data_IF_915720852196
#
_entry.id   IF_915720852196
#
_cell.length_a   1.000
_cell.length_b   1.000
_cell.length_c   1.000
_cell.angle_alpha   90.00
_cell.angle_beta   90.00
_cell.angle_gamma   90.00
#
_symmetry.space_group_name_H-M   'P 1'
#
loop_
_entity.id
_entity.type
_entity.pdbx_description
1 polymer ?
#
# COMPACT_ATOMS: atom_id res chain seq x y z
N UNK A 1 2.53 31.93 57.33
CA UNK A 1 2.46 33.44 57.38
C UNK A 1 4.09 33.18 56.86
N UNK A 2 3.90 34.30 56.01
CA UNK A 2 4.91 35.26 55.39
C UNK A 2 6.75 34.71 54.99
N UNK A 3 7.41 35.19 53.83
CA UNK A 3 7.05 35.92 52.53
C UNK A 3 8.37 35.63 51.63
N UNK A 4 7.99 35.95 50.35
CA UNK A 4 8.91 35.58 49.45
C UNK A 4 10.39 36.28 49.55
N UNK A 5 11.38 35.83 48.38
CA UNK A 5 12.23 36.73 47.81
C UNK A 5 12.67 35.74 46.73
N UNK A 6 13.08 36.19 45.17
CA UNK A 6 13.09 35.94 44.15
C UNK A 6 14.65 36.37 44.13
N UNK A 7 15.30 35.31 42.92
CA UNK A 7 17.24 36.08 42.52
C UNK A 7 16.76 35.51 41.25
N UNK A 8 16.59 36.69 39.91
CA UNK A 8 16.70 36.60 38.68
C UNK A 8 18.34 36.66 38.36
N UNK A 9 19.09 36.25 37.29
CA UNK A 9 19.88 36.25 36.81
C UNK A 9 20.22 36.08 35.48
N UNK A 10 19.56 37.01 34.38
CA UNK A 10 19.58 37.08 33.02
C UNK A 10 21.42 37.37 32.78
N UNK A 11 22.35 37.10 32.24
CA UNK A 11 23.42 37.15 31.17
C UNK A 11 23.37 36.80 29.71
N UNK A 12 22.39 38.03 28.78
CA UNK A 12 22.64 38.09 27.42
C UNK A 12 24.07 38.33 26.93
N UNK A 13 24.46 38.26 26.16
CA UNK A 13 25.44 39.03 25.17
C UNK A 13 24.86 38.59 23.42
N UNK A 14 24.21 39.88 23.27
CA UNK A 14 24.26 40.29 21.90
C UNK A 14 25.18 40.94 21.13
N UNK A 15 25.24 40.76 20.53
CA UNK A 15 25.97 41.57 19.24
C UNK A 15 26.62 41.14 17.58
N UNK A 16 25.75 41.67 16.90
CA UNK A 16 25.79 41.96 15.62
C UNK A 16 26.58 40.93 14.04
N UNK A 17 25.84 40.37 13.29
CA UNK A 17 25.45 41.35 12.20
C UNK A 17 26.06 42.33 11.02
N UNK A 18 26.33 41.55 9.92
CA UNK A 18 27.16 41.64 8.89
C UNK A 18 26.60 41.22 7.38
N UNK A 19 25.34 41.74 7.07
CA UNK A 19 25.04 41.57 5.71
C UNK A 19 25.86 42.01 4.62
N UNK A 20 25.87 41.08 3.82
CA UNK A 20 26.74 41.70 2.44
C UNK A 20 26.14 40.61 1.30
N UNK A 21 25.69 41.64 0.32
CA UNK A 21 24.97 41.41 -0.90
C UNK A 21 25.95 42.17 -2.17
N UNK A 22 25.57 41.71 -3.14
CA UNK A 22 26.01 41.43 -4.84
C UNK A 22 27.77 41.63 -4.78
N UNK A 23 28.36 40.55 -5.76
CA UNK A 23 28.13 41.27 -6.91
C UNK A 23 28.18 39.97 -7.83
N UNK A 24 27.85 39.78 -9.31
CA UNK A 24 28.56 39.33 -10.09
C UNK A 24 29.84 39.92 -10.82
N UNK A 25 30.91 39.34 -11.76
CA UNK A 25 31.23 39.62 -12.84
C UNK A 25 32.27 38.00 -12.98
N UNK A 26 32.15 37.92 -14.45
CA UNK A 26 32.98 36.61 -14.91
C UNK A 26 34.29 37.30 -15.37
N UNK A 27 34.85 36.67 -15.73
CA UNK A 27 35.80 36.21 -17.09
C UNK A 27 36.85 35.35 -16.76
N UNK A 28 37.05 34.64 -17.70
CA UNK A 28 37.45 32.85 -18.06
C UNK A 28 39.44 32.95 -18.02
N UNK A 29 39.76 31.62 -17.43
CA UNK A 29 40.17 30.81 -18.75
C UNK A 29 41.77 29.77 -18.09
N UNK A 30 41.45 28.67 -18.43
CA UNK A 30 42.66 27.50 -18.16
C UNK A 30 42.67 26.42 -17.19
N UNK A 31 42.23 25.62 -17.79
CA UNK A 31 42.79 23.95 -17.49
C UNK A 31 43.51 23.97 -16.35
N UNK A 32 43.17 23.00 -15.41
CA UNK A 32 43.55 21.44 -15.17
C UNK A 32 43.07 20.74 -14.25
N UNK A 33 42.73 19.25 -14.89
CA UNK A 33 42.43 18.22 -14.50
C UNK A 33 42.94 17.72 -13.21
N UNK A 34 40.99 17.31 -12.04
CA UNK A 34 41.28 16.30 -11.40
C UNK A 34 39.42 15.98 -10.72
N UNK A 35 39.27 15.21 -11.59
CA UNK A 35 37.87 14.63 -11.61
C UNK A 35 37.31 13.77 -9.96
N UNK A 36 37.66 14.62 -8.96
CA UNK A 36 37.01 14.31 -7.66
C UNK A 36 35.78 14.02 -7.42
N UNK A 37 35.15 12.70 -7.28
CA UNK A 37 33.71 12.76 -7.43
C UNK A 37 33.04 13.20 -6.00
N UNK A 38 32.70 14.40 -6.50
CA UNK A 38 31.26 14.59 -5.88
C UNK A 38 30.23 14.14 -5.52
N UNK A 39 30.07 14.14 -4.33
CA UNK A 39 28.29 13.62 -3.85
C UNK A 39 27.62 14.04 -3.80
N UNK A 40 26.77 14.52 -4.83
CA UNK A 40 25.62 15.07 -5.18
C UNK A 40 24.82 14.81 -4.39
N UNK A 41 24.14 15.16 -2.91
CA UNK A 41 23.10 15.51 -1.71
C UNK A 41 21.92 15.57 -3.18
N UNK A 42 21.31 14.38 -3.38
CA UNK A 42 19.78 14.47 -4.17
C UNK A 42 18.83 15.10 -3.36
N UNK A 43 18.32 15.93 -3.47
CA UNK A 43 17.19 16.44 -2.20
C UNK A 43 15.73 15.48 -2.77
N UNK A 44 15.75 14.73 -1.59
CA UNK A 44 14.65 14.01 -1.11
C UNK A 44 13.09 15.08 -1.81
N UNK A 45 12.36 15.32 -2.75
CA UNK A 45 11.38 15.66 -2.41
C UNK A 45 10.47 14.00 -2.40
N UNK A 46 9.10 14.05 -1.75
CA UNK A 46 8.34 12.42 -1.87
C UNK A 46 7.36 13.14 -2.80
N UNK A 47 7.96 11.80 -3.84
CA UNK A 47 7.18 11.60 -4.84
C UNK A 47 5.89 10.61 -4.77
N UNK A 48 4.97 10.89 -5.14
CA UNK A 48 3.70 10.24 -6.03
C UNK A 48 2.95 9.20 -5.25
N UNK A 49 1.51 9.17 -4.79
CA UNK A 49 1.20 7.91 -5.17
C UNK A 49 0.41 7.59 -6.14
N UNK A 50 1.58 6.79 -7.28
CA UNK A 50 1.27 7.12 -9.08
C UNK A 50 0.47 5.15 -8.63
N UNK A 51 -0.61 5.34 -8.89
CA UNK A 51 -1.60 4.20 -9.23
C UNK A 51 -0.92 2.60 -10.35
N UNK A 52 0.16 2.66 -10.09
CA UNK A 52 0.63 1.30 -10.22
C UNK A 52 2.24 0.51 -9.22
N UNK A 53 1.09 0.36 -8.01
CA UNK A 53 2.27 -0.72 -7.18
C UNK A 53 3.61 -0.90 -6.77
N UNK A 54 3.66 0.72 -5.87
CA UNK A 54 5.07 0.36 -5.21
C UNK A 54 6.80 -0.30 -5.40
N UNK A 55 6.84 0.22 -6.85
CA UNK A 55 7.86 -0.46 -7.19
C UNK A 55 9.62 -0.04 -6.87
N UNK A 56 9.44 0.79 -6.41
CA UNK A 56 10.44 1.64 -6.14
C UNK A 56 10.16 2.63 -4.96
N UNK A 57 10.32 2.13 -3.53
CA UNK A 57 10.55 3.13 -2.42
C UNK A 57 11.74 2.72 -1.96
N UNK A 58 12.69 2.69 -2.72
CA UNK A 58 14.63 2.32 -3.21
C UNK A 58 15.48 3.83 -2.84
N UNK A 59 16.09 3.30 -2.05
CA UNK A 59 17.63 4.69 -1.68
C UNK A 59 18.19 4.39 -3.44
N UNK A 60 18.65 5.62 -3.64
CA UNK A 60 19.43 6.11 -5.09
C UNK A 60 20.35 5.15 -5.27
N UNK A 61 21.00 4.34 -4.08
CA UNK A 61 21.63 3.63 -4.19
C UNK A 61 21.42 2.19 -4.87
N UNK A 62 19.92 1.63 -4.14
CA UNK A 62 19.13 0.42 -4.86
C UNK A 62 18.96 0.73 -6.02
N UNK A 63 18.83 1.74 -6.49
CA UNK A 63 18.07 1.83 -8.20
C UNK A 63 19.54 1.89 -9.14
N UNK A 64 20.85 2.55 -8.17
CA UNK A 64 21.82 2.30 -9.33
C UNK A 64 22.28 1.04 -8.63
N UNK A 65 22.00 -0.03 -7.91
CA UNK A 65 22.16 -1.81 -8.28
C UNK A 65 21.72 -2.04 -8.95
N UNK A 66 20.24 -1.58 -9.15
CA UNK A 66 19.40 -2.55 -10.21
C UNK A 66 19.46 -2.27 -11.40
N UNK A 67 19.94 -0.90 -12.04
CA UNK A 67 20.34 -0.32 -12.85
C UNK A 67 21.81 -1.42 -14.04
N UNK A 68 22.33 -1.15 -13.02
CA UNK A 68 24.01 -1.87 -13.23
C UNK A 68 23.59 -3.19 -13.56
N UNK A 69 22.77 -4.08 -12.81
CA UNK A 69 22.71 -5.43 -12.70
C UNK A 69 21.55 -5.75 -13.70
N UNK A 70 21.02 -5.19 -14.54
CA UNK A 70 20.26 -5.02 -15.46
C UNK A 70 21.23 -3.96 -16.98
N UNK A 71 22.57 -3.78 -16.88
CA UNK A 71 23.81 -3.43 -17.75
C UNK A 71 22.83 -1.96 -18.01
N UNK A 72 21.85 -1.25 -17.43
CA UNK A 72 21.86 0.06 -17.97
C UNK A 72 22.60 1.35 -17.23
N UNK A 73 22.88 2.44 -18.07
CA UNK A 73 24.05 3.18 -17.70
C UNK A 73 23.28 4.26 -16.96
N UNK A 74 23.77 4.67 -15.67
CA UNK A 74 23.33 5.41 -14.64
C UNK A 74 24.44 7.00 -14.57
N UNK A 75 25.35 6.94 -15.54
CA UNK A 75 25.43 8.01 -15.75
C UNK A 75 24.71 9.34 -16.23
N UNK A 76 24.54 10.52 -15.32
CA UNK A 76 23.92 11.28 -15.66
C UNK A 76 22.67 11.71 -16.24
N UNK A 77 21.72 10.48 -15.64
CA UNK A 77 20.47 10.35 -15.49
C UNK A 77 19.65 9.97 -14.05
N UNK A 78 18.78 11.30 -14.42
CA UNK A 78 17.48 11.00 -13.05
C UNK A 78 16.89 9.72 -12.56
N UNK A 79 16.48 9.89 -11.20
CA UNK A 79 16.09 8.74 -10.68
C UNK A 79 14.95 8.08 -11.26
N UNK A 80 14.20 9.22 -12.03
CA UNK A 80 12.87 9.15 -12.95
C UNK A 80 12.70 8.21 -13.87
N UNK A 81 14.11 8.67 -15.36
CA UNK A 81 14.71 8.16 -15.68
C UNK A 81 15.23 6.44 -15.23
N UNK A 82 15.77 6.67 -14.97
CA UNK A 82 16.71 5.50 -14.22
C UNK A 82 15.28 4.23 -13.95
N UNK A 83 14.12 4.74 -13.01
CA UNK A 83 13.01 3.63 -12.79
C UNK A 83 12.38 3.24 -14.23
N UNK A 84 12.06 3.98 -14.78
CA UNK A 84 11.46 4.27 -16.61
C UNK A 84 12.21 2.96 -16.62
N UNK A 85 13.54 2.89 -16.99
CA UNK A 85 14.38 2.25 -17.54
C UNK A 85 14.72 0.80 -17.19
N UNK A 86 14.69 0.91 -15.95
CA UNK A 86 14.91 -0.18 -14.73
C UNK A 86 13.36 -1.19 -15.26
N UNK A 87 12.00 -0.79 -15.33
CA UNK A 87 10.96 -1.10 -15.37
C UNK A 87 11.08 -1.85 -16.80
N UNK A 88 11.13 -1.26 -18.01
CA UNK A 88 11.21 -1.45 -19.55
C UNK A 88 12.06 -2.67 -19.60
N UNK A 89 13.19 -2.68 -19.07
CA UNK A 89 14.16 -3.82 -18.90
C UNK A 89 13.64 -4.92 -18.51
N UNK A 90 13.14 -4.73 -17.26
CA UNK A 90 12.50 -5.79 -16.63
C UNK A 90 11.31 -6.65 -17.51
N UNK A 91 10.26 -5.52 -17.62
CA UNK A 91 9.52 -6.29 -18.83
C UNK A 91 9.42 -7.09 -19.94
N UNK A 92 10.57 -6.36 -20.51
CA UNK A 92 11.06 -7.27 -21.75
C UNK A 92 11.84 -8.39 -20.91
N UNK A 93 12.51 -8.55 -19.93
CA UNK A 93 13.18 -9.53 -19.39
C UNK A 93 11.89 -10.94 -19.05
N UNK A 94 10.82 -10.35 -18.54
CA UNK A 94 9.84 -11.12 -18.07
C UNK A 94 8.76 -11.89 -19.17
N UNK A 95 8.98 -10.80 -20.36
CA UNK A 95 8.10 -11.40 -22.06
C UNK A 95 9.21 -12.26 -22.38
N UNK A 96 10.60 -12.52 -22.29
CA UNK A 96 11.52 -13.35 -23.06
C UNK A 96 11.38 -14.77 -22.34
N UNK A 97 11.05 -14.31 -21.11
CA UNK A 97 10.54 -16.03 -20.06
C UNK A 97 9.66 -16.56 -20.28
N UNK A 98 8.45 -15.66 -20.71
CA UNK A 98 7.14 -16.48 -20.75
C UNK A 98 7.60 -16.44 -22.42
N UNK A 99 8.22 -16.21 -23.17
CA UNK A 99 8.46 -16.85 -24.35
C UNK A 99 7.24 -15.99 -25.57
N UNK A 100 7.25 -14.38 -24.72
CA UNK A 100 6.46 -13.49 -25.75
C UNK A 100 7.09 -12.60 -26.57
N UNK A 101 7.09 -12.57 -27.77
CA UNK A 101 7.82 -11.67 -29.16
C UNK A 101 7.50 -10.01 -28.27
N UNK A 102 8.82 -9.49 -27.94
CA UNK A 102 9.32 -8.56 -27.89
C UNK A 102 9.31 -7.58 -28.76
N UNK A 103 9.95 -7.71 -30.03
CA UNK A 103 9.62 -7.28 -31.26
C UNK A 103 8.79 -6.13 -31.88
N UNK A 104 8.64 -4.87 -32.04
CA UNK A 104 7.90 -3.95 -32.44
C UNK A 104 6.52 -3.71 -31.99
N UNK A 105 6.76 -4.02 -30.41
CA UNK A 105 5.61 -3.58 -29.49
C UNK A 105 5.89 -2.78 -28.94
N UNK A 106 4.44 -2.13 -27.75
CA UNK A 106 5.30 -1.08 -27.06
C UNK A 106 5.53 -1.57 -25.68
N UNK A 107 5.57 -1.07 -25.05
CA UNK A 107 6.06 -1.75 -23.36
C UNK A 107 4.87 -1.93 -22.88
N UNK A 108 3.83 -1.04 -23.29
CA UNK A 108 2.40 -1.08 -22.34
C UNK A 108 1.97 -2.26 -22.55
N UNK A 109 1.78 -2.75 -24.07
CA UNK A 109 1.00 -3.74 -24.42
C UNK A 109 1.82 -4.84 -23.76
N UNK A 110 3.51 -4.79 -24.22
CA UNK A 110 3.82 -5.74 -23.38
C UNK A 110 3.57 -6.12 -21.72
N UNK A 111 3.39 -5.30 -21.10
CA UNK A 111 3.08 -4.96 -19.83
C UNK A 111 1.77 -6.24 -19.67
N UNK A 112 1.17 -5.76 -20.48
CA UNK A 112 -0.36 -6.34 -20.49
C UNK A 112 -0.45 -7.57 -20.63
N UNK A 113 0.22 -8.08 -21.53
CA UNK A 113 0.59 -9.70 -22.32
C UNK A 113 1.65 -10.07 -20.67
N UNK A 114 2.52 -9.66 -20.51
CA UNK A 114 3.09 -10.07 -19.31
C UNK A 114 2.28 -10.48 -18.30
N UNK A 115 1.63 -9.56 -17.91
CA UNK A 115 0.73 -9.90 -16.47
C UNK A 115 -0.64 -11.11 -17.41
N UNK A 116 -1.17 -10.71 -18.06
CA UNK A 116 -2.19 -11.90 -18.41
C UNK A 116 -1.47 -13.25 -18.32
N UNK A 117 -0.35 -13.44 -19.09
CA UNK A 117 0.83 -14.37 -18.95
C UNK A 117 0.73 -15.20 -17.66
N UNK A 118 1.26 -14.14 -17.03
CA UNK A 118 1.12 -14.14 -15.61
C UNK A 118 0.08 -15.16 -14.83
N UNK A 119 -0.93 -14.00 -15.30
CA UNK A 119 -2.41 -14.56 -14.29
C UNK A 119 -3.09 -16.03 -14.84
N UNK A 120 -2.76 -16.55 -16.13
CA UNK A 120 -3.01 -17.66 -16.60
C UNK A 120 -2.19 -19.03 -16.15
N UNK A 121 -0.93 -18.49 -15.83
CA UNK A 121 0.16 -19.48 -15.15
C UNK A 121 -0.91 -20.04 -13.83
N UNK A 122 -1.01 -18.90 -12.67
CA UNK A 122 -1.80 -18.81 -11.78
C UNK A 122 -2.88 -19.78 -11.80
N UNK A 123 -3.65 -19.48 -12.93
CA UNK A 123 -5.02 -20.38 -12.89
C UNK A 123 -4.60 -21.56 -13.18
N UNK A 124 -3.55 -21.58 -14.15
CA UNK A 124 -3.46 -23.62 -14.28
C UNK A 124 -2.59 -23.73 -13.14
N UNK A 125 -1.95 -23.58 -12.27
CA UNK A 125 -1.70 -24.08 -11.03
C UNK A 125 -2.55 -24.32 -9.71
N UNK A 126 -3.87 -23.27 -10.01
CA UNK A 126 -5.15 -23.57 -9.38
C UNK A 126 -5.63 -24.12 -10.09
N UNK A 127 -5.89 -25.25 -11.38
CA UNK A 127 -6.68 -26.07 -11.87
C UNK A 127 -7.41 -25.53 -12.24
N UNK A 128 -7.66 -24.10 -12.55
CA UNK A 128 -8.61 -22.94 -13.22
C UNK A 128 -8.01 -22.93 -15.10
N UNK A 129 -9.20 -23.61 -15.83
CA UNK A 129 -9.35 -23.26 -17.06
C UNK A 129 -9.14 -21.75 -17.54
N UNK A 130 -7.91 -21.56 -18.66
CA UNK A 130 -7.34 -20.41 -18.99
C UNK A 130 -8.30 -19.81 -20.87
N UNK A 131 -8.72 -21.02 -21.10
CA UNK A 131 -9.46 -20.75 -22.70
C UNK A 131 -10.50 -19.16 -22.78
N UNK A 132 -9.84 -18.42 -23.44
CA UNK A 132 -11.40 -17.73 -23.73
C UNK A 132 -11.44 -16.91 -22.51
N UNK A 133 -10.70 -16.54 -21.69
CA UNK A 133 -10.88 -15.51 -20.51
C UNK A 133 -10.28 -14.58 -20.81
N UNK A 134 -10.46 -13.39 -20.19
CA UNK A 134 -9.74 -12.18 -19.87
C UNK A 134 -8.98 -11.98 -18.25
N UNK A 135 -8.28 -11.17 -18.34
CA UNK A 135 -7.24 -11.22 -17.15
C UNK A 135 -8.20 -10.58 -15.80
N UNK A 136 -9.48 -10.09 -16.22
CA UNK A 136 -10.53 -9.33 -15.36
C UNK A 136 -10.64 -10.91 -14.66
N UNK A 137 -11.86 -11.61 -15.39
CA UNK A 137 -12.35 -12.97 -15.30
C UNK A 137 -10.97 -14.10 -14.43
N UNK A 138 -10.12 -14.12 -14.80
CA UNK A 138 -8.92 -15.22 -14.01
C UNK A 138 -8.59 -14.89 -13.19
N UNK A 139 -8.58 -13.03 -12.47
CA UNK A 139 -8.32 -12.98 -11.46
C UNK A 139 -9.39 -12.75 -10.51
N UNK A 140 -10.39 -12.90 -10.48
CA UNK A 140 -12.07 -13.16 -10.19
C UNK A 140 -11.55 -14.80 -9.74
N UNK A 141 -11.78 -15.80 -10.52
CA UNK A 141 -11.84 -16.54 -10.61
C UNK A 141 -10.36 -17.49 -9.30
N UNK A 142 -9.02 -16.89 -9.83
CA UNK A 142 -8.48 -17.18 -8.70
C UNK A 142 -8.47 -16.80 -7.39
N UNK A 143 -8.74 -15.73 -7.63
CA UNK A 143 -9.23 -14.88 -5.86
C UNK A 143 -10.25 -15.87 -5.22
N UNK A 144 -11.39 -16.40 -6.10
CA UNK A 144 -12.16 -17.08 -5.67
C UNK A 144 -11.83 -18.64 -5.14
N UNK A 145 -11.47 -18.81 -5.72
CA UNK A 145 -10.92 -20.68 -5.99
C UNK A 145 -9.66 -20.36 -4.48
N UNK A 146 -9.17 -19.43 -4.36
CA UNK A 146 -8.00 -19.02 -2.37
C UNK A 146 -8.89 -19.34 -2.22
N UNK A 147 -10.22 -18.17 -1.79
CA UNK A 147 -11.04 -18.25 -0.87
C UNK A 147 -11.56 -18.94 -0.41
N UNK A 148 -12.28 -19.68 -1.32
CA UNK A 148 -12.56 -21.70 -1.05
C UNK A 148 -11.74 -22.18 -0.28
N UNK A 149 -10.64 -22.53 -0.68
CA UNK A 149 -9.67 -23.00 0.09
C UNK A 149 -9.15 -22.60 1.30
N UNK A 150 -9.11 -21.37 1.74
CA UNK A 150 -9.30 -20.48 3.25
C UNK A 150 -10.63 -20.86 3.47
N UNK A 151 -11.78 -21.07 2.64
CA UNK A 151 -12.91 -21.58 3.72
C UNK A 151 -12.88 -22.94 3.88
N UNK A 152 -12.61 -23.71 3.51
CA UNK A 152 -12.34 -24.85 3.59
C UNK A 152 -11.46 -25.61 5.02
N UNK A 153 -10.49 -24.59 4.86
CA UNK A 153 -9.34 -25.09 6.30
C UNK A 153 -9.99 -23.99 7.17
N UNK A 154 -11.53 -23.20 7.43
CA UNK A 154 -12.19 -22.45 8.47
C UNK A 154 -13.39 -23.61 8.92
N UNK A 155 -13.49 -24.24 8.07
CA UNK A 155 -15.40 -25.28 8.00
C UNK A 155 -16.36 -24.21 7.77
N UNK A 156 -15.78 -23.16 7.08
CA UNK A 156 -16.66 -22.55 6.15
C UNK A 156 -17.09 -23.20 4.97
N UNK A 157 -18.45 -23.52 4.74
CA UNK A 157 -19.20 -24.04 3.33
C UNK A 157 -18.97 -23.25 2.58
N UNK A 158 -18.75 -23.66 1.06
CA UNK A 158 -18.43 -22.57 0.00
C UNK A 158 -19.51 -22.75 -1.16
N UNK A 159 -20.36 -23.28 -1.39
CA UNK A 159 -21.20 -23.46 -2.15
C UNK A 159 -22.33 -22.28 -2.38
N UNK A 160 -22.74 -21.75 -4.03
CA UNK A 160 -23.63 -21.12 -3.56
C UNK A 160 -22.95 -19.63 -3.54
N UNK A 161 -22.22 -19.14 -3.05
CA UNK A 161 -20.99 -17.89 -2.13
C UNK A 161 -19.98 -17.11 -3.51
N UNK A 162 -20.50 -15.84 -3.32
CA UNK A 162 -19.01 -15.49 -4.65
C UNK A 162 -18.90 -14.92 -3.30
N UNK A 163 -17.69 -13.97 -3.48
CA UNK A 163 -16.19 -13.76 -3.05
C UNK A 163 -16.69 -12.55 -1.81
N UNK A 164 -17.73 -12.03 -1.95
CA UNK A 164 -17.91 -11.02 -1.04
C UNK A 164 -18.51 -11.76 -0.10
N UNK A 165 -19.49 -12.85 0.21
CA UNK A 165 -20.05 -13.47 1.13
C UNK A 165 -19.42 -14.76 1.67
N UNK A 166 -17.91 -15.20 1.12
CA UNK A 166 -17.00 -15.78 1.75
C UNK A 166 -16.26 -15.30 2.25
N UNK A 167 -15.78 -13.83 2.53
CA UNK A 167 -14.96 -13.36 3.11
C UNK A 167 -15.72 -13.03 4.03
N UNK A 168 -16.83 -12.42 4.09
CA UNK A 168 -17.41 -11.95 5.26
C UNK A 168 -17.68 -13.40 6.45
N UNK A 169 -18.00 -14.23 5.96
CA UNK A 169 -17.89 -15.67 6.92
C UNK A 169 -17.07 -16.08 6.89
N UNK A 170 -15.54 -16.00 6.38
CA UNK A 170 -14.00 -16.04 6.71
C UNK A 170 -14.11 -15.36 7.87
N UNK A 171 -14.16 -14.11 7.75
CA UNK A 171 -13.90 -12.99 8.66
C UNK A 171 -14.70 -13.37 10.07
N UNK A 172 -16.10 -14.07 10.12
CA UNK A 172 -16.80 -14.10 11.39
C UNK A 172 -16.07 -15.18 11.39
N UNK A 173 -15.80 -16.19 11.05
CA UNK A 173 -15.37 -17.56 11.91
C UNK A 173 -13.93 -16.92 12.68
N UNK A 174 -13.32 -16.54 11.76
CA UNK A 174 -12.11 -16.11 12.43
C UNK A 174 -12.50 -15.47 13.38
N UNK A 175 -12.99 -14.01 13.29
CA UNK A 175 -13.07 -13.08 14.91
C UNK A 175 -13.46 -14.00 16.08
N UNK A 176 -14.97 -14.87 15.70
CA UNK A 176 -15.23 -15.79 16.44
C UNK A 176 -14.00 -17.04 17.07
N UNK A 177 -13.88 -17.54 16.69
CA UNK A 177 -12.65 -18.26 17.04
C UNK A 177 -11.71 -17.50 17.83
N UNK A 178 -10.70 -16.53 17.30
CA UNK A 178 -10.26 -15.59 18.30
C UNK A 178 -10.98 -14.97 19.64
N UNK A 179 -12.55 -14.87 19.36
CA UNK A 179 -12.84 -14.21 20.59
C UNK A 179 -13.09 -15.82 21.81
N UNK A 180 -13.25 -16.53 21.19
CA UNK A 180 -13.29 -17.77 22.36
C UNK A 180 -12.09 -18.12 22.58
N UNK A 181 -10.45 -17.82 21.70
CA UNK A 181 -9.03 -17.71 22.48
C UNK A 181 -8.73 -17.15 23.54
N UNK A 182 -9.48 -15.66 23.45
CA UNK A 182 -9.48 -14.52 24.57
C UNK A 182 -10.87 -14.34 25.69
N UNK A 183 -11.23 -15.32 26.27
CA UNK A 183 -12.65 -15.54 26.82
C UNK A 183 -13.70 -14.03 26.51
N UNK A 184 -13.71 -13.62 25.25
CA UNK A 184 -14.78 -13.31 24.74
C UNK A 184 -15.96 -13.32 24.87
N UNK A 185 -17.07 -13.34 24.91
CA UNK A 185 -18.69 -13.62 24.92
C UNK A 185 -19.14 -13.09 23.46
N UNK A 186 -19.07 -14.08 22.49
CA UNK A 186 -20.09 -13.65 21.11
C UNK A 186 -21.13 -13.37 21.12
N UNK A 187 -22.07 -14.06 21.76
CA UNK A 187 -23.56 -14.05 21.91
C UNK A 187 -24.28 -12.60 22.35
N UNK A 188 -25.03 -12.20 20.97
CA UNK A 188 -25.99 -10.85 20.89
C UNK A 188 -24.64 -10.27 20.49
N UNK A 189 -23.56 -9.89 19.68
CA UNK A 189 -23.05 -9.14 19.46
C UNK A 189 -22.67 -9.08 18.06
N UNK A 190 -22.57 -7.94 17.34
CA UNK A 190 -22.49 -8.25 15.81
C UNK A 190 -21.00 -7.99 15.78
N UNK A 191 -21.24 -8.38 14.29
CA UNK A 191 -19.04 -8.45 13.94
C UNK A 191 -18.66 -7.49 14.38
N UNK A 192 -18.85 -6.27 13.88
CA UNK A 192 -17.92 -4.98 14.62
C UNK A 192 -17.52 -4.72 15.86
N UNK A 193 -18.90 -4.66 16.36
CA UNK A 193 -18.53 -4.70 18.09
C UNK A 193 -17.56 -5.66 18.67
N UNK A 194 -18.05 -7.07 17.88
CA UNK A 194 -16.86 -8.48 18.80
C UNK A 194 -15.39 -8.32 18.19
N UNK A 195 -15.46 -7.94 16.75
CA UNK A 195 -13.91 -7.13 16.34
C UNK A 195 -12.91 -6.14 17.30
N UNK A 196 -13.89 -5.08 17.74
CA UNK A 196 -13.58 -3.79 17.97
C UNK A 196 -12.91 -4.55 19.49
N UNK A 197 -13.95 -5.40 19.99
CA UNK A 197 -13.49 -6.23 21.29
C UNK A 197 -12.24 -7.28 21.18
N UNK A 198 -12.41 -7.96 20.26
CA UNK A 198 -11.34 -8.75 20.21
C UNK A 198 -9.93 -8.23 19.90
N UNK A 199 -10.04 -7.14 18.95
CA UNK A 199 -8.82 -6.38 18.63
C UNK A 199 -8.06 -5.67 20.18
N UNK A 200 -9.30 -5.25 20.69
CA UNK A 200 -8.89 -4.46 22.27
C UNK A 200 -7.80 -5.59 23.30
N UNK A 201 -8.94 -6.78 23.16
CA UNK A 201 -7.87 -7.65 24.66
C UNK A 201 -6.78 -8.19 23.88
N UNK A 202 -6.63 -7.82 22.64
CA UNK A 202 -5.05 -8.43 21.88
C UNK A 202 -4.37 -7.31 22.14
N UNK A 203 -4.62 -6.52 21.71
CA UNK A 203 -3.69 -4.98 21.52
C UNK A 203 -3.19 -5.12 23.55
N UNK A 204 -4.42 -5.28 24.57
CA UNK A 204 -4.00 -5.51 25.82
C UNK A 204 -3.02 -6.70 26.22
N UNK A 205 -3.20 -7.46 25.80
CA UNK A 205 -2.54 -8.90 26.07
C UNK A 205 -1.45 -8.37 25.55
N UNK A 206 -0.72 -8.03 24.53
CA UNK A 206 0.21 -7.93 23.67
C UNK A 206 1.06 -7.05 24.33
N UNK A 207 0.32 -5.86 24.91
CA UNK A 207 1.07 -4.78 25.77
C UNK A 207 1.53 -4.99 26.92
N UNK A 208 0.62 -5.84 27.77
CA UNK A 208 0.97 -6.27 29.19
C UNK A 208 2.52 -7.57 28.47
N UNK A 209 2.59 -8.41 27.68
CA UNK A 209 3.23 -9.16 27.38
C UNK A 209 4.80 -7.76 26.95
N UNK A 210 4.71 -6.90 26.26
CA UNK A 210 5.63 -6.00 26.34
C UNK A 210 6.20 -4.73 27.38
N UNK A 211 5.46 -5.08 28.52
CA UNK A 211 5.57 -4.15 29.44
C UNK A 211 4.65 -2.62 29.25
N UNK A 212 3.81 -2.30 28.49
CA UNK A 212 3.44 -1.25 28.05
C UNK A 212 2.28 -0.54 28.83
N UNK A 213 2.28 0.04 29.10
CA UNK A 213 1.22 1.14 30.50
C UNK A 213 -0.35 1.42 28.97
N UNK A 214 -1.07 0.52 29.69
CA UNK A 214 -2.51 0.75 28.80
C UNK A 214 -3.03 2.71 29.58
N UNK A 215 -3.41 2.11 31.43
CA UNK A 215 -3.65 2.68 32.11
C UNK A 215 -3.99 4.69 31.43
N UNK A 216 -5.28 5.10 31.42
CA UNK A 216 -5.35 6.49 30.78
C UNK A 216 -5.07 6.62 29.10
N UNK A 217 -4.74 5.69 28.33
CA UNK A 217 -4.41 5.62 26.84
C UNK A 217 -5.44 5.58 25.84
N UNK A 218 -5.49 5.93 25.06
CA UNK A 218 -6.30 5.37 23.55
C UNK A 218 -6.28 4.01 23.53
N UNK A 219 -6.76 3.51 23.05
CA UNK A 219 -6.34 1.90 22.78
C UNK A 219 -5.68 1.68 21.51
N UNK A 220 -5.81 2.96 20.05
CA UNK A 220 -4.96 3.10 19.03
C UNK A 220 -3.78 3.70 19.68
N UNK A 221 -3.35 4.75 20.40
CA UNK A 221 -1.96 4.90 21.24
C UNK A 221 -1.59 3.54 21.41
N UNK A 222 -2.09 2.76 22.44
CA UNK A 222 -1.83 1.39 22.96
C UNK A 222 -1.32 0.79 21.46
N UNK A 223 -2.18 0.73 20.78
CA UNK A 223 -1.69 -0.54 19.49
C UNK A 223 -0.78 0.16 18.84
N UNK A 224 -0.09 1.25 18.49
CA UNK A 224 1.02 1.64 17.80
C UNK A 224 2.03 1.88 18.80
N UNK A 225 2.01 2.06 20.03
CA UNK A 225 3.13 1.90 20.76
C UNK A 225 3.46 0.31 20.74
N UNK A 226 2.65 -0.74 21.12
CA UNK A 226 3.00 -2.15 20.77
C UNK A 226 3.21 -2.45 19.21
N UNK A 227 2.77 -2.16 18.15
CA UNK A 227 3.36 -2.33 16.85
C UNK A 227 4.94 -1.60 16.64
N UNK A 228 4.90 -0.09 17.15
CA UNK A 228 6.51 0.14 16.88
C UNK A 228 7.40 -0.51 18.15
N UNK A 229 6.94 -0.91 19.13
CA UNK A 229 8.24 -2.06 20.03
C UNK A 229 8.42 -2.98 19.35
N UNK A 230 7.27 -3.86 18.74
CA UNK A 230 7.41 -5.07 17.90
C UNK A 230 8.40 -4.46 17.00
N UNK A 231 7.87 -3.80 15.91
CA UNK A 231 8.74 -3.40 14.71
C UNK A 231 10.49 -3.18 15.27
N UNK A 232 10.56 -2.48 16.72
CA UNK A 232 12.22 -2.02 16.39
C UNK A 232 12.72 -3.22 17.04
N UNK A 233 11.88 -4.22 18.00
CA UNK A 233 12.45 -5.49 19.05
C UNK A 233 13.27 -6.27 17.36
N UNK A 234 12.28 -6.50 16.63
CA UNK A 234 12.30 -7.26 15.06
C UNK A 234 13.22 -6.76 14.53
N UNK A 235 13.34 -5.61 14.02
CA UNK A 235 14.79 -4.92 13.70
C UNK A 235 16.21 -5.31 14.43
N UNK A 236 15.94 -5.11 15.55
CA UNK A 236 17.06 -5.56 16.13
C UNK A 236 17.27 -6.81 16.16
N UNK A 237 16.37 -7.86 15.92
CA UNK A 237 17.43 -9.42 16.18
C UNK A 237 17.39 -9.35 14.46
N UNK A 238 17.32 -8.99 13.43
CA UNK A 238 17.42 -8.78 12.27
C UNK A 238 18.85 -7.93 11.75
N UNK A 239 19.08 -7.07 12.53
CA UNK A 239 20.48 -6.43 12.43
C UNK A 239 19.72 -5.44 11.33
N UNK A 240 19.06 -4.20 11.54
CA UNK A 240 18.52 -3.51 10.30
C UNK A 240 18.53 -2.12 11.52
N UNK A 241 19.19 -1.38 10.77
CA UNK A 241 19.15 -0.37 11.39
C UNK A 241 18.15 0.71 11.56
N UNK A 242 17.61 1.37 12.81
CA UNK A 242 16.29 2.23 13.55
C UNK A 242 16.08 3.76 13.11
N UNK A 243 17.99 3.83 13.26
CA UNK A 243 18.22 5.39 13.46
C UNK A 243 17.64 6.47 12.46
N UNK A 244 16.75 7.52 12.41
CA UNK A 244 16.44 8.86 11.35
C UNK A 244 15.18 7.70 10.83
N UNK A 245 14.58 6.37 10.79
CA UNK A 245 13.77 5.71 9.65
C UNK A 245 12.56 6.16 10.58
N UNK A 246 11.58 6.70 9.82
CA UNK A 246 9.97 6.13 10.47
C UNK A 246 9.61 4.62 10.32
N UNK A 247 8.85 4.22 11.38
CA UNK A 247 8.22 3.21 11.80
C UNK A 247 7.68 2.33 10.53
N UNK A 248 6.99 2.76 9.77
CA UNK A 248 6.24 2.00 8.58
C UNK A 248 7.85 1.56 7.77
N UNK A 249 8.71 2.26 7.30
CA UNK A 249 9.81 1.91 6.58
C UNK A 249 10.52 0.78 7.42
N UNK A 250 11.23 0.89 8.41
CA UNK A 250 11.66 0.03 9.58
C UNK A 250 10.96 -1.57 9.39
N UNK A 251 9.36 -1.48 9.08
CA UNK A 251 8.54 -2.71 9.32
C UNK A 251 8.53 -3.04 7.42
N UNK A 252 8.60 -2.18 6.62
CA UNK A 252 8.45 -2.72 5.10
C UNK A 252 10.08 -3.63 5.11
N UNK A 253 11.29 -3.23 5.54
CA UNK A 253 12.57 -3.40 5.47
C UNK A 253 12.73 -5.06 6.44
N UNK A 254 12.02 -5.25 7.23
CA UNK A 254 12.04 -6.07 8.09
C UNK A 254 11.18 -7.67 7.53
N UNK A 255 10.26 -7.04 6.46
CA UNK A 255 8.55 -7.76 5.51
C UNK A 255 10.14 -8.13 4.50
N UNK A 256 10.93 -7.41 4.22
CA UNK A 256 11.95 -7.96 3.16
C UNK A 256 12.68 -8.78 3.41
N UNK A 257 13.51 -8.28 4.47
CA UNK A 257 14.93 -9.58 4.86
C UNK A 257 14.21 -10.82 5.46
N UNK A 258 13.03 -10.69 6.66
CA UNK A 258 12.52 -12.23 6.27
C UNK A 258 11.83 -12.85 5.19
N UNK A 259 11.31 -12.38 4.31
CA UNK A 259 11.40 -13.30 3.28
C UNK A 259 12.10 -13.41 1.95
N UNK A 260 13.52 -12.52 2.16
CA UNK A 260 15.16 -13.50 1.92
C UNK A 260 15.03 -14.04 2.32
N UNK A 261 15.26 -14.48 3.82
CA UNK A 261 15.67 -15.21 4.65
C UNK A 261 15.08 -16.54 4.49
N UNK A 262 13.69 -16.52 4.39
CA UNK A 262 12.74 -17.61 3.85
C UNK A 262 13.18 -18.40 2.28
N UNK A 263 13.51 -17.11 1.54
CA UNK A 263 13.97 -17.56 0.42
C UNK A 263 14.93 -18.21 0.24
N UNK A 264 15.88 -17.92 0.87
CA UNK A 264 17.23 -18.83 1.11
C UNK A 264 17.19 -19.78 2.08
N UNK A 265 16.47 -20.39 2.83
CA UNK A 265 16.06 -21.56 3.48
C UNK A 265 15.42 -22.28 2.85
N UNK A 266 14.70 -21.77 1.88
CA UNK A 266 14.14 -22.81 0.47
C UNK A 266 15.12 -22.95 -0.86
N UNK A 267 15.84 -22.78 -0.41
CA UNK A 267 17.38 -22.70 -1.28
C UNK A 267 16.72 -21.58 -2.53
N UNK A 268 15.58 -20.72 -2.81
CA UNK A 268 15.70 -20.17 -4.39
C UNK A 268 16.47 -18.67 -4.07
N UNK A 269 16.84 -18.72 -5.07
CA UNK A 269 17.65 -17.22 -5.24
C UNK A 269 16.96 -16.24 -5.41
N UNK A 270 17.81 -15.52 -4.55
CA UNK A 270 17.78 -13.86 -4.08
C UNK A 270 17.99 -12.52 -5.08
N UNK A 271 19.09 -13.17 -6.19
CA UNK A 271 19.65 -12.01 -6.84
C UNK A 271 18.62 -11.99 -7.71
N UNK A 272 18.62 -10.68 -7.98
CA UNK A 272 17.94 -9.80 -9.01
C UNK A 272 16.18 -10.01 -9.44
N UNK A 273 15.55 -10.78 -7.93
CA UNK A 273 14.36 -10.82 -7.91
C UNK A 273 13.97 -9.85 -6.85
N UNK A 274 12.55 -9.63 -7.05
CA UNK A 274 11.72 -8.93 -6.25
C UNK A 274 11.40 -9.22 -5.18
N UNK A 275 10.43 -8.65 -3.91
CA UNK A 275 10.10 -9.25 -3.22
C UNK A 275 9.23 -9.78 -3.36
N UNK A 276 8.42 -9.62 -4.72
CA UNK A 276 7.19 -10.02 -5.05
C UNK A 276 7.53 -11.34 -5.71
N UNK A 277 7.98 -11.45 -6.70
CA UNK A 277 8.57 -12.73 -6.84
C UNK A 277 9.34 -13.74 -6.56
N UNK A 278 9.68 -13.06 -5.06
CA UNK A 278 10.41 -14.39 -4.03
C UNK A 278 9.45 -14.88 -3.59
N UNK A 279 8.06 -13.66 -2.92
CA UNK A 279 7.32 -14.63 -2.17
C UNK A 279 6.15 -15.38 -3.48
N UNK A 280 6.36 -15.35 -4.54
CA UNK A 280 5.69 -16.34 -5.32
C UNK A 280 6.15 -17.71 -5.82
N UNK A 281 7.60 -17.44 -5.62
CA UNK A 281 8.28 -18.41 -5.72
C UNK A 281 7.99 -19.47 -4.38
N UNK A 282 8.10 -18.91 -2.92
CA UNK A 282 7.81 -19.44 -1.78
C UNK A 282 6.76 -19.90 -1.84
N UNK A 283 5.28 -19.39 -2.13
CA UNK A 283 4.07 -19.97 -1.98
C UNK A 283 4.43 -21.49 -3.04
N UNK A 284 4.50 -21.04 -4.02
CA UNK A 284 5.03 -22.42 -5.45
C UNK A 284 5.68 -23.52 -4.33
N UNK A 285 6.67 -23.48 -3.47
CA UNK A 285 7.05 -24.30 -2.94
C UNK A 285 6.86 -24.46 -0.96
N UNK A 286 7.06 -23.80 -0.57
CA UNK A 286 6.22 -24.01 0.48
C UNK A 286 5.41 -22.71 1.41
N UNK A 287 4.11 -22.82 0.83
CA UNK A 287 2.85 -22.23 0.98
C UNK A 287 2.51 -22.19 2.18
N UNK A 288 2.48 -23.15 3.09
CA UNK A 288 2.82 -22.85 4.54
C UNK A 288 3.51 -22.38 5.59
N UNK A 289 4.68 -22.06 5.14
CA UNK A 289 5.88 -21.66 5.44
C UNK A 289 6.05 -19.87 4.83
N UNK A 290 5.48 -19.44 4.08
CA UNK A 290 4.76 -18.45 3.60
C UNK A 290 3.66 -17.74 4.74
N UNK A 291 2.63 -18.75 4.73
CA UNK A 291 1.76 -18.15 5.33
C UNK A 291 2.00 -18.10 6.98
N UNK A 292 3.01 -19.01 7.55
CA UNK A 292 2.90 -18.83 9.15
C UNK A 292 4.19 -17.51 9.03
N UNK A 293 5.11 -17.05 7.99
CA UNK A 293 5.54 -15.73 7.91
C UNK A 293 4.50 -14.58 8.29
N UNK A 294 4.09 -14.74 7.31
CA UNK A 294 2.53 -13.49 7.08
C UNK A 294 1.87 -13.82 8.41
N UNK A 295 1.45 -14.63 8.72
CA UNK A 295 1.01 -14.47 10.36
C UNK A 295 1.78 -13.90 11.74
N UNK A 296 3.05 -14.14 11.41
CA UNK A 296 3.90 -13.41 12.67
C UNK A 296 4.24 -12.09 12.24
N UNK A 297 4.45 -11.68 10.75
CA UNK A 297 4.93 -10.19 10.56
C UNK A 297 4.26 -9.25 10.47
N UNK A 298 2.33 -9.79 10.93
CA UNK A 298 1.66 -8.86 10.64
C UNK A 298 0.05 -9.03 11.74
N UNK A 299 0.49 -9.37 12.89
CA UNK A 299 -0.70 -10.45 13.59
C UNK A 299 -1.43 -8.99 14.21
N UNK A 300 -1.05 -7.41 13.99
CA UNK A 300 -2.13 -6.32 14.16
C UNK A 300 -2.69 -5.48 12.80
N UNK A 301 -1.58 -5.49 11.69
CA UNK A 301 -1.93 -4.87 10.64
C UNK A 301 -2.34 -5.53 9.28
N UNK A 302 -2.16 -7.10 9.19
CA UNK A 302 -2.84 -7.74 8.13
C UNK A 302 -3.56 -8.89 8.12
N UNK A 303 -4.12 -8.54 9.54
CA UNK A 303 -5.51 -9.56 9.36
C UNK A 303 -6.44 -9.00 9.24
N UNK A 304 -6.87 -7.93 7.95
CA UNK A 304 -7.21 -6.86 7.95
C UNK A 304 -7.15 -6.73 6.39
N UNK A 305 -6.81 -7.40 5.58
CA UNK A 305 -7.07 -7.42 3.94
C UNK A 305 -8.19 -7.38 3.65
N UNK A 306 -8.85 -6.40 3.22
CA UNK A 306 -9.68 -5.23 3.10
C UNK A 306 -11.00 -5.31 4.20
N UNK A 307 -11.02 -4.37 5.11
CA UNK A 307 -11.85 -3.27 6.15
C UNK A 307 -11.23 -3.29 7.56
N UNK A 308 -10.47 -2.67 7.81
CA UNK A 308 -10.15 -1.88 8.91
C UNK A 308 -10.22 -0.85 8.74
N UNK A 309 -10.50 0.47 8.00
CA UNK A 309 -10.87 1.88 8.22
C UNK A 309 -12.53 2.00 7.67
N UNK A 310 -13.36 3.33 8.72
CA UNK A 310 -13.92 4.03 8.83
C UNK A 310 -14.39 4.49 7.04
N UNK A 311 -15.24 3.75 6.64
CA UNK A 311 -15.35 4.97 5.13
C UNK A 311 -14.87 4.08 3.96
N UNK A 312 -14.38 2.98 3.35
CA UNK A 312 -14.28 2.75 2.33
C UNK A 312 -14.60 2.13 1.13
N UNK A 313 -15.78 2.84 0.68
CA UNK A 313 -16.85 2.44 0.16
C UNK A 313 -16.23 3.55 -1.55
N UNK A 314 -15.21 2.43 -2.42
CA UNK A 314 -15.24 2.23 -3.56
C UNK A 314 -16.36 1.58 -4.22
N UNK A 315 -17.52 2.41 -4.10
CA UNK A 315 -18.74 2.15 -5.38
C UNK A 315 -18.01 1.80 -6.48
N UNK A 316 -17.99 1.31 -7.21
CA UNK A 316 -17.70 0.76 -8.62
C UNK A 316 -18.48 1.58 -9.44
N UNK A 317 -18.03 2.77 -9.91
CA UNK A 317 -18.61 3.77 -11.04
C UNK A 317 -19.44 3.00 -12.11
N UNK A 318 -20.64 3.25 -11.79
CA UNK A 318 -21.58 3.19 -13.11
C UNK A 318 -21.12 4.04 -14.07
N UNK A 319 -20.51 4.07 -14.65
CA UNK A 319 -21.02 4.74 -16.11
C UNK A 319 -22.33 5.05 -16.53
N UNK A 320 -22.63 6.30 -16.10
CA UNK A 320 -24.02 7.01 -16.69
C UNK A 320 -23.64 6.83 -18.20
N UNK A 321 -24.05 5.75 -18.95
CA UNK A 321 -23.95 6.27 -20.37
C UNK A 321 -25.59 7.19 -20.54
N UNK A 322 -24.50 8.24 -21.16
CA UNK A 322 -25.82 9.68 -21.18
C UNK A 322 -25.71 9.09 -22.53
N UNK A 323 -26.54 8.42 -23.37
CA UNK A 323 -27.30 7.52 -24.68
C UNK A 323 -28.34 7.55 -25.55
N UNK A 324 -29.17 7.95 -24.58
CA UNK A 324 -30.43 7.93 -25.53
C UNK A 324 -31.38 8.91 -26.05
N UNK A 325 -31.02 9.04 -27.18
CA UNK A 325 -31.44 9.86 -28.02
C UNK A 325 -33.32 9.74 -28.07
N UNK A 326 -33.47 10.77 -27.15
CA UNK A 326 -35.73 10.91 -27.53
C UNK A 326 -35.31 11.45 -29.22
N UNK A 327 -36.31 10.75 -29.99
CA UNK A 327 -36.62 11.00 -31.08
C UNK A 327 -37.49 12.20 -31.08
N UNK A 328 -37.45 12.86 -31.47
CA UNK A 328 -38.42 13.88 -32.44
C UNK A 328 -39.28 13.04 -33.17
N UNK A 329 -40.30 13.34 -32.92
CA UNK A 329 -41.80 12.73 -33.53
C UNK A 329 -42.77 12.55 -32.23
N UNK A 330 -43.51 13.96 -31.67
CA UNK A 330 -45.08 13.45 -31.17
C UNK A 330 -45.48 14.72 -30.54
N UNK A 331 -45.53 15.84 -31.27
CA UNK A 331 -45.86 17.16 -30.85
C UNK A 331 -47.28 17.17 -31.61
N UNK A 332 -48.98 17.04 -30.45
CA UNK A 332 -49.43 17.98 -30.81
C UNK A 332 -49.56 19.36 -30.24
N UNK A 333 -50.40 20.16 -31.16
CA UNK A 333 -50.08 21.85 -31.55
C UNK A 333 -51.50 22.35 -30.54
N UNK A 334 -50.90 23.85 -30.22
CA UNK A 334 -51.51 24.16 -29.82
C UNK A 334 -52.17 24.70 -28.07
N UNK A 335 -51.48 25.88 -27.52
CA UNK A 335 -52.07 27.13 -27.78
C UNK A 335 -51.14 28.32 -26.99
N UNK A 336 -50.53 29.53 -27.81
CA UNK A 336 -50.73 30.71 -27.22
C UNK A 336 -50.32 31.07 -25.78
N UNK A 337 -49.33 31.68 -24.88
CA UNK A 337 -48.97 32.65 -24.31
C UNK A 337 -47.86 33.54 -24.16
N UNK A 338 -48.38 34.72 -24.44
CA UNK A 338 -46.89 35.69 -24.58
C UNK A 338 -47.08 36.00 -23.02
N UNK A 339 -45.49 36.16 -22.64
CA UNK A 339 -45.11 36.69 -21.17
C UNK A 339 -45.40 38.37 -21.07
N UNK A 340 -46.38 38.96 -20.10
CA UNK A 340 -45.63 40.54 -19.87
C UNK A 340 -45.88 40.39 -18.65
N UNK A 341 -44.86 41.11 -17.58
CA UNK A 341 -44.47 41.49 -16.35
C UNK A 341 -45.36 42.61 -15.59
N UNK A 342 -45.14 42.76 -14.39
CA UNK A 342 -45.73 43.86 -13.50
C UNK A 342 -47.15 43.99 -13.01
N UNK A 343 -47.55 44.66 -11.78
CA UNK A 343 -47.17 45.02 -10.88
C UNK A 343 -47.69 44.71 -9.15
N UNK A 344 -46.99 45.40 -7.89
CA UNK A 344 -47.34 44.90 -6.50
C UNK A 344 -48.53 45.63 -6.22
N UNK A 345 -48.80 45.99 -5.14
CA UNK A 345 -49.05 44.99 -4.26
C UNK A 345 -50.32 45.71 -3.42
N UNK A 346 -51.01 44.63 -2.79
CA UNK A 346 -52.11 45.43 -1.31
C UNK A 346 -52.19 44.74 -0.26
N UNK A 347 -52.35 45.06 0.80
CA UNK A 347 -52.45 44.61 2.49
C UNK A 347 -54.02 44.22 2.26
N UNK A 348 -54.29 43.50 3.51
CA UNK A 348 -54.86 43.68 4.30
C UNK A 348 -56.81 43.10 4.27
N UNK A 349 -57.02 42.28 5.13
CA UNK A 349 -57.48 42.07 6.34
C UNK A 349 -58.66 40.97 7.04
N UNK A 350 -58.64 40.51 7.87
CA UNK A 350 -59.50 40.20 9.07
C UNK A 350 -60.38 38.96 8.43
N UNK A 351 -60.23 37.88 9.20
CA UNK A 351 -60.50 37.18 10.88
C UNK A 351 -60.56 35.62 11.12
#
# INVERSE_FOLDING_TARGET
MKKTVIGFTIAGTLLVGGYATTSQAADQNSTTSKSTLEKREIKRHGFGHDRFGGFYKGSSEDLIKKAKALGISTNGKDAETLIKEIRDAKITKEAKELGIQVSGKEIETLLEEVQLAKLQQKAKELGISTKNKDAATLHEEIQLTKLKKEAKELGVGTDGKDVQALRQEIKQVTVTKKAKELGISSEGKDLQTLQQEVLTATVKKEAKTLGIAVEGKDIREVAQEVASTKVKAEAKKLNITIDGKMIPDIAFEIKQKKIINLAKELGISTKDKSTRELIEEIEKKDADKLKALQDDVFPLMDKGKRGFGPGGHHGGGKHHEDGQRIKDDDVPANSDFQPQMNEQPVFGNDM
#
